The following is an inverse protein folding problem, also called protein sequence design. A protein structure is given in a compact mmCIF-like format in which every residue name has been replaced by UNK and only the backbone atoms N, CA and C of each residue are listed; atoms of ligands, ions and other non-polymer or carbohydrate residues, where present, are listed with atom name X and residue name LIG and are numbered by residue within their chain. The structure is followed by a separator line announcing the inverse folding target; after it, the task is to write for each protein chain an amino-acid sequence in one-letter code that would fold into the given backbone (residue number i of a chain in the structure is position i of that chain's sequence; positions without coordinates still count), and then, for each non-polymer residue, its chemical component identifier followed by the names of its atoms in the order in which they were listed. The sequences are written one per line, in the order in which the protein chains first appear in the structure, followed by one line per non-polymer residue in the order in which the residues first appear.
data_IF_525360581483
#
_entry.id   IF_525360581483
#
_cell.length_a   1.000
_cell.length_b   1.000
_cell.length_c   1.000
_cell.angle_alpha   90.00
_cell.angle_beta   90.00
_cell.angle_gamma   90.00
#
_symmetry.space_group_name_H-M   'P 1'
#
loop_
_entity.id
_entity.type
_entity.pdbx_description
1 polymer ?
#
# COMPACT_ATOMS: atom_id res chain seq x y z
N UNK A 1 9.67 5.79 -4.05
CA UNK A 1 8.52 6.64 -4.70
C UNK A 1 8.08 7.27 -4.29
N UNK A 2 6.79 6.72 -3.17
CA UNK A 2 6.31 7.76 -2.21
C UNK A 2 6.58 8.60 -1.42
N UNK A 3 7.80 8.61 -0.66
CA UNK A 3 8.79 9.81 0.00
C UNK A 3 9.56 11.04 -1.27
N UNK A 4 9.87 10.61 -2.14
CA UNK A 4 9.42 11.36 -3.51
C UNK A 4 8.01 12.17 -3.72
N UNK A 5 7.32 11.58 -3.80
CA UNK A 5 6.46 12.88 -3.96
C UNK A 5 6.32 13.42 -2.76
N UNK A 6 6.34 12.58 -1.78
CA UNK A 6 5.91 13.67 -0.19
C UNK A 6 6.81 14.69 -0.60
N UNK A 7 8.29 14.31 -0.23
CA UNK A 7 9.21 15.67 -0.61
C UNK A 7 8.19 17.28 -1.14
N UNK A 8 8.23 16.58 -2.49
CA UNK A 8 7.20 17.81 -3.57
C UNK A 8 6.71 18.56 -2.31
N UNK A 9 6.15 17.79 -1.53
CA UNK A 9 5.05 18.42 -0.73
C UNK A 9 5.19 19.52 0.62
N UNK A 10 7.11 19.26 0.93
CA UNK A 10 7.52 19.30 1.71
C UNK A 10 7.19 18.61 3.32
N UNK A 11 6.72 17.28 3.11
CA UNK A 11 6.13 16.17 3.74
C UNK A 11 6.87 15.17 4.47
N UNK A 12 7.73 14.96 3.43
CA UNK A 12 8.54 13.72 4.06
C UNK A 12 8.98 13.60 5.44
N UNK A 13 9.78 14.76 5.66
CA UNK A 13 10.14 14.61 7.08
C UNK A 13 9.02 14.27 8.44
N UNK A 14 7.89 15.02 8.19
CA UNK A 14 6.84 14.77 9.06
C UNK A 14 6.21 12.67 9.23
N UNK A 15 6.53 12.62 8.06
CA UNK A 15 6.26 11.01 7.98
C UNK A 15 7.29 9.82 8.24
N UNK A 16 8.66 10.41 7.66
CA UNK A 16 9.63 9.69 9.18
C UNK A 16 9.89 10.00 10.02
N UNK A 17 9.56 10.92 10.71
CA UNK A 17 9.41 11.37 11.80
C UNK A 17 8.57 10.56 12.80
N UNK A 18 7.58 10.63 12.39
CA UNK A 18 6.37 9.74 12.95
C UNK A 18 5.98 8.42 12.54
N UNK A 19 6.85 7.93 11.55
CA UNK A 19 6.64 6.41 11.77
C UNK A 19 8.25 5.70 12.03
N UNK A 20 8.12 4.39 11.17
CA UNK A 20 9.39 3.38 11.97
C UNK A 20 10.19 3.61 10.43
N UNK A 21 11.49 4.01 11.04
CA UNK A 21 12.28 3.27 9.57
C UNK A 21 12.54 2.07 9.30
N UNK A 22 12.22 0.94 8.74
CA UNK A 22 12.27 -0.22 8.41
C UNK A 22 13.16 -0.65 7.28
N UNK A 23 14.30 -1.13 7.75
CA UNK A 23 15.40 -1.85 7.25
C UNK A 23 15.61 -3.02 6.53
N UNK A 24 14.83 -4.11 7.27
CA UNK A 24 14.75 -5.43 6.68
C UNK A 24 12.89 -5.53 6.64
N UNK A 25 13.03 -6.53 5.61
CA UNK A 25 11.71 -7.59 5.69
C UNK A 25 12.12 -9.08 6.18
N UNK A 26 11.39 -9.56 6.79
CA UNK A 26 12.08 -10.73 7.31
C UNK A 26 10.70 -11.94 8.10
N UNK A 27 10.83 -12.69 7.13
CA UNK A 27 9.86 -14.11 7.27
C UNK A 27 10.17 -15.06 7.48
N UNK A 28 9.76 -16.10 8.55
CA UNK A 28 9.95 -17.23 8.75
C UNK A 28 8.63 -18.70 8.43
N UNK A 29 8.83 -19.79 8.42
CA UNK A 29 7.74 -20.77 8.51
C UNK A 29 7.85 -20.93 10.20
N UNK A 30 6.49 -20.77 10.27
CA UNK A 30 5.51 -20.87 11.45
C UNK A 30 5.94 -22.06 12.33
N UNK A 31 6.51 -22.03 13.44
CA UNK A 31 7.04 -23.11 14.06
C UNK A 31 8.54 -24.19 13.76
N UNK A 32 9.15 -23.01 13.06
CA UNK A 32 10.56 -23.55 12.20
C UNK A 32 11.57 -22.26 12.54
N UNK A 33 12.36 -23.04 12.15
CA UNK A 33 13.76 -21.75 12.24
C UNK A 33 13.78 -20.96 10.79
N UNK A 34 13.29 -21.70 9.46
CA UNK A 34 13.64 -21.68 8.21
C UNK A 34 13.19 -20.47 7.55
N UNK A 35 14.08 -19.90 7.18
CA UNK A 35 13.76 -18.10 6.80
C UNK A 35 13.25 -18.52 5.29
N UNK A 36 12.10 -17.78 5.25
CA UNK A 36 11.78 -17.81 3.62
C UNK A 36 11.75 -16.36 2.88
N UNK A 37 12.04 -15.18 3.87
CA UNK A 37 12.45 -13.87 3.03
C UNK A 37 13.12 -13.06 3.78
N UNK A 38 14.13 -12.80 3.62
CA UNK A 38 15.25 -12.02 3.92
C UNK A 38 15.64 -11.21 2.75
N UNK A 39 15.30 -9.48 3.16
CA UNK A 39 15.75 -8.55 2.29
C UNK A 39 16.21 -7.40 3.61
N UNK A 40 17.29 -7.11 2.98
CA UNK A 40 17.71 -5.67 3.97
C UNK A 40 18.02 -4.86 2.52
N UNK A 41 17.31 -3.60 2.71
CA UNK A 41 17.53 -2.35 1.75
C UNK A 41 18.81 -2.27 1.50
N UNK A 42 19.79 -2.00 2.69
CA UNK A 42 21.07 -1.78 2.35
C UNK A 42 21.93 -2.56 1.42
N UNK A 43 21.76 -3.55 1.50
CA UNK A 43 22.21 -4.76 0.38
C UNK A 43 21.85 -4.01 -1.03
N UNK A 44 21.34 -3.29 -1.04
CA UNK A 44 20.69 -2.36 -2.52
C UNK A 44 21.55 -1.43 -2.89
N UNK A 45 21.20 -0.53 -1.97
CA UNK A 45 21.95 0.35 -1.46
C UNK A 45 21.90 1.05 0.14
N UNK A 46 23.28 1.58 0.65
CA UNK A 46 23.63 1.71 2.44
C UNK A 46 22.60 2.86 2.47
N UNK A 47 21.98 3.51 2.00
CA UNK A 47 20.81 4.68 2.30
C UNK A 47 19.31 4.30 2.05
N UNK A 48 18.88 3.30 1.70
CA UNK A 48 17.75 2.59 1.15
C UNK A 48 17.32 1.95 2.66
N UNK A 49 15.60 2.65 2.59
CA UNK A 49 14.75 2.09 3.75
C UNK A 49 13.45 2.58 3.63
N UNK A 50 12.58 1.88 3.40
CA UNK A 50 11.08 2.32 3.95
C UNK A 50 10.68 2.84 5.18
N UNK A 51 9.65 3.72 5.16
CA UNK A 51 8.38 3.98 6.29
C UNK A 51 7.51 3.22 6.57
N UNK A 52 7.13 2.62 7.80
CA UNK A 52 6.77 1.86 8.42
C UNK A 52 5.81 2.94 9.11
N UNK A 53 4.25 3.73 8.27
CA UNK A 53 3.43 4.46 8.75
C UNK A 53 2.07 4.11 9.32
N UNK A 54 1.68 4.62 10.06
CA UNK A 54 0.21 4.52 10.20
C UNK A 54 -0.55 5.81 9.30
N UNK A 55 -1.73 4.64 8.81
CA UNK A 55 -2.44 5.44 7.99
C UNK A 55 -3.01 6.52 8.08
N UNK A 56 -3.51 7.00 9.42
CA UNK A 56 -3.93 8.20 10.12
C UNK A 56 -2.52 9.38 9.77
N UNK A 57 -1.28 8.97 10.33
CA UNK A 57 -0.07 10.00 10.44
C UNK A 57 -0.20 10.53 8.52
N UNK A 58 -0.49 9.53 7.88
CA UNK A 58 -0.51 10.29 5.86
C UNK A 58 -1.25 11.35 5.59
N UNK A 59 -2.36 10.80 6.11
CA UNK A 59 -3.63 11.03 5.99
C UNK A 59 -3.65 12.84 6.85
N UNK A 60 -3.52 13.03 8.20
CA UNK A 60 -3.44 13.77 8.59
C UNK A 60 -2.47 15.31 8.11
N UNK A 61 -1.54 14.61 7.40
CA UNK A 61 0.00 15.21 6.62
C UNK A 61 -0.77 15.86 5.70
N UNK A 62 -1.14 15.01 4.71
CA UNK A 62 -1.64 15.49 3.32
C UNK A 62 -3.06 16.64 3.56
N UNK A 63 -3.86 15.85 4.63
CA UNK A 63 -5.26 17.05 5.03
C UNK A 63 -4.96 18.44 5.43
N UNK A 64 -3.60 18.18 6.32
CA UNK A 64 -3.60 19.74 7.40
C UNK A 64 -2.57 20.61 5.81
N UNK A 65 -1.99 19.73 4.74
CA UNK A 65 -1.54 20.48 3.82
C UNK A 65 -2.41 20.95 2.77
N UNK A 66 -3.79 20.18 2.49
CA UNK A 66 -4.33 20.65 1.84
C UNK A 66 -5.23 22.34 2.58
N UNK A 67 -5.80 22.41 4.15
CA UNK A 67 -6.06 23.22 4.49
C UNK A 67 -5.42 24.33 4.14
N UNK A 68 -4.10 24.13 4.55
CA UNK A 68 -2.80 25.15 4.10
C UNK A 68 -2.89 25.69 2.86
N UNK A 69 -2.91 25.19 1.81
CA UNK A 69 -2.92 25.83 0.53
C UNK A 69 -4.22 26.30 -0.48
N UNK A 70 -5.77 25.88 0.71
CA UNK A 70 -7.43 26.60 0.68
C UNK A 70 -7.60 25.99 -0.31
N UNK A 71 -7.69 24.51 -0.64
CA UNK A 71 -8.32 23.85 -1.40
C UNK A 71 -9.88 23.48 -0.78
N UNK A 72 -10.92 24.22 -0.76
CA UNK A 72 -12.20 23.64 -1.05
C UNK A 72 -12.31 21.74 -0.33
N UNK A 73 -12.73 21.88 0.68
CA UNK A 73 -13.37 20.79 1.19
C UNK A 73 -15.06 20.56 1.11
N UNK A 74 -15.76 19.52 0.61
CA UNK A 74 -17.41 19.32 0.63
C UNK A 74 -17.15 18.30 1.52
N UNK A 75 -17.41 18.12 2.54
CA UNK A 75 -17.68 16.84 3.55
C UNK A 75 -19.25 16.41 3.29
N UNK A 76 -19.41 15.34 3.50
CA UNK A 76 -20.81 14.36 3.31
C UNK A 76 -21.62 14.07 2.02
N UNK A 77 -20.72 14.57 1.14
CA UNK A 77 -21.27 14.33 -0.26
C UNK A 77 -21.26 13.14 -0.90
N UNK A 78 -21.66 12.14 -0.85
CA UNK A 78 -21.43 11.01 -1.61
C UNK A 78 -22.13 11.15 -3.48
N UNK A 79 -21.10 11.04 -4.02
CA UNK A 79 -21.09 11.18 -5.44
C UNK A 79 -21.05 9.90 -5.35
N UNK A 80 -22.84 9.62 -6.23
CA UNK A 80 -23.15 8.72 -7.19
C UNK A 80 -23.23 8.56 -8.94
N UNK A 81 -23.25 9.98 -9.19
CA UNK A 81 -23.39 9.90 -10.55
C UNK A 81 -22.65 10.89 -11.12
N UNK A 82 -22.26 11.32 -12.65
CA UNK A 82 -22.04 11.77 -13.68
C UNK A 82 -22.56 12.31 -14.34
N UNK A 83 -22.84 13.52 -15.17
CA UNK A 83 -22.94 13.65 -16.58
C UNK A 83 -21.84 14.57 -16.99
N UNK A 84 -21.50 14.60 -18.60
CA UNK A 84 -20.75 15.17 -18.89
C UNK A 84 -21.22 16.13 -20.22
N UNK A 85 -21.03 17.12 -20.04
CA UNK A 85 -22.26 18.23 -21.24
C UNK A 85 -20.98 19.04 -21.70
N UNK A 86 -21.05 19.11 -23.21
CA UNK A 86 -19.90 20.48 -23.69
C UNK A 86 -18.69 20.02 -22.93
N UNK A 87 -17.86 19.31 -22.33
CA UNK A 87 -16.55 19.11 -22.09
C UNK A 87 -16.39 19.40 -20.67
N UNK A 88 -17.75 19.71 -20.15
CA UNK A 88 -18.09 19.98 -18.58
C UNK A 88 -18.61 18.75 -18.06
N UNK A 89 -18.26 18.63 -16.17
CA UNK A 89 -18.19 17.19 -15.75
C UNK A 89 -19.08 18.10 -14.58
N UNK A 90 -20.88 17.37 -14.56
CA UNK A 90 -21.38 18.03 -13.48
C UNK A 90 -21.52 16.57 -12.42
N UNK A 91 -21.71 16.43 -11.27
CA UNK A 91 -21.47 15.50 -10.34
C UNK A 91 -22.96 15.37 -9.44
N UNK A 92 -23.30 14.24 -8.70
CA UNK A 92 -24.33 13.65 -8.37
C UNK A 92 -24.68 13.06 -6.86
N UNK A 93 -25.07 13.73 -6.21
CA UNK A 93 -24.77 12.87 -5.01
C UNK A 93 -25.81 12.10 -4.55
N UNK A 94 -25.92 11.41 -3.54
CA UNK A 94 -26.67 10.47 -3.20
C UNK A 94 -28.09 10.79 -3.03
N UNK A 95 -28.33 12.36 -2.53
CA UNK A 95 -29.30 13.24 -2.25
C UNK A 95 -30.27 13.83 -3.36
N UNK A 96 -29.72 13.82 -4.25
CA UNK A 96 -29.99 14.26 -6.02
C UNK A 96 -29.35 16.14 -5.98
N UNK A 97 -28.20 16.36 -5.26
CA UNK A 97 -27.54 17.41 -5.05
C UNK A 97 -26.92 17.69 -6.17
N UNK A 98 -26.73 18.27 -7.18
CA UNK A 98 -26.02 18.88 -8.52
C UNK A 98 -24.75 19.65 -7.92
N UNK A 99 -23.44 19.38 -8.25
CA UNK A 99 -22.09 20.32 -8.17
C UNK A 99 -21.82 20.54 -9.69
N UNK A 100 -21.28 20.93 -9.86
CA UNK A 100 -20.36 21.51 -11.52
C UNK A 100 -20.34 23.26 -11.24
N UNK A 101 -19.61 23.54 -12.64
CA UNK A 101 -19.48 23.00 -13.81
C UNK A 101 -17.87 22.83 -13.95
N UNK A 102 -17.22 21.45 -13.87
CA UNK A 102 -16.16 21.03 -13.25
C UNK A 102 -15.13 21.03 -14.96
N UNK A 103 -13.72 21.27 -15.22
CA UNK A 103 -12.92 20.71 -16.53
C UNK A 103 -12.75 19.54 -16.05
N UNK A 104 -12.60 18.74 -15.18
CA UNK A 104 -11.84 17.37 -14.51
C UNK A 104 -12.78 17.07 -13.63
N UNK A 105 -13.21 15.43 -13.57
CA UNK A 105 -13.01 14.25 -12.63
C UNK A 105 -12.63 13.94 -11.97
N UNK A 106 -11.39 13.72 -10.72
CA UNK A 106 -10.43 12.40 -10.68
C UNK A 106 -11.10 11.69 -9.38
N UNK A 107 -11.79 10.93 -9.75
CA UNK A 107 -12.05 9.39 -9.07
C UNK A 107 -10.47 9.01 -8.33
N UNK A 108 -10.52 9.09 -7.21
CA UNK A 108 -9.79 8.99 -6.09
C UNK A 108 -10.36 8.30 -5.13
N UNK A 109 -11.65 7.77 -4.68
CA UNK A 109 -12.54 6.82 -3.76
C UNK A 109 -12.32 5.43 -3.39
N UNK A 110 -11.05 5.24 -3.79
CA UNK A 110 -10.85 3.97 -3.88
C UNK A 110 -11.54 2.35 -4.28
N UNK A 111 -11.17 1.44 -3.46
CA UNK A 111 -10.83 -0.27 -3.88
C UNK A 111 -12.92 0.26 -4.15
N UNK A 112 -13.62 0.46 -3.56
CA UNK A 112 -15.12 0.62 -3.30
C UNK A 112 -15.65 1.81 -4.97
N UNK A 113 -15.38 2.47 -5.71
CA UNK A 113 -15.56 3.32 -6.36
C UNK A 113 -16.94 2.99 -7.51
N UNK A 114 -18.00 3.60 -6.99
CA UNK A 114 -19.16 3.35 -7.72
C UNK A 114 -19.01 3.82 -8.93
N UNK A 115 -18.07 5.04 -9.20
CA UNK A 115 -17.82 5.61 -10.54
C UNK A 115 -17.08 4.89 -11.42
N UNK A 116 -16.16 3.79 -10.72
CA UNK A 116 -15.47 3.01 -12.05
C UNK A 116 -16.60 2.07 -12.64
N UNK A 117 -17.18 1.26 -11.57
CA UNK A 117 -18.22 0.58 -11.94
C UNK A 117 -19.26 1.10 -13.02
N UNK A 118 -19.55 2.44 -13.23
CA UNK A 118 -20.49 2.99 -14.40
C UNK A 118 -19.75 3.45 -15.19
N UNK A 119 -18.23 4.24 -15.43
CA UNK A 119 -17.70 4.95 -16.19
C UNK A 119 -16.63 4.54 -16.45
N UNK A 120 -16.25 3.28 -16.10
CA UNK A 120 -14.35 3.12 -16.32
C UNK A 120 -14.60 1.68 -17.44
N UNK A 121 -12.99 1.82 -18.47
CA UNK A 121 -13.69 0.42 -19.05
C UNK A 121 -12.87 -0.62 -18.81
N UNK A 122 -13.39 -1.61 -17.69
CA UNK A 122 -12.94 -2.59 -16.88
C UNK A 122 -12.51 -3.09 -17.13
N UNK A 123 -11.21 -3.64 -17.02
CA UNK A 123 -11.18 -5.40 -17.77
C UNK A 123 -11.01 -6.14 -16.51
N UNK A 124 -10.32 -5.91 -15.66
CA UNK A 124 -10.73 -6.83 -14.86
C UNK A 124 -11.19 -6.60 -13.09
N UNK A 125 -12.30 -6.55 -12.66
CA UNK A 125 -12.60 -6.30 -10.85
C UNK A 125 -13.73 -7.13 -10.47
N UNK A 126 -12.81 -7.81 -9.40
CA UNK A 126 -13.09 -9.17 -8.99
C UNK A 126 -12.13 -8.99 -6.95
N UNK A 127 -12.92 -9.27 -6.02
CA UNK A 127 -12.91 -9.35 -4.85
C UNK A 127 -11.55 -10.39 -4.62
N UNK A 128 -10.54 -10.32 -4.35
CA UNK A 128 -9.79 -11.24 -3.81
C UNK A 128 -10.15 -12.07 -2.52
N UNK A 129 -10.03 -13.12 -2.97
CA UNK A 129 -10.09 -14.74 -2.03
C UNK A 129 -9.64 -14.56 -0.18
N UNK A 130 -8.78 -13.31 -0.13
CA UNK A 130 -7.78 -13.70 0.98
C UNK A 130 -7.84 -11.76 1.45
N UNK A 131 -8.51 -12.37 2.61
CA UNK A 131 -8.24 -10.79 3.27
C UNK A 131 -7.23 -10.71 4.91
N UNK A 132 -7.36 -9.93 5.57
CA UNK A 132 -6.47 -10.20 6.81
C UNK A 132 -7.22 -9.11 7.69
N UNK A 133 -7.20 -9.70 8.93
CA UNK A 133 -7.56 -8.69 9.98
C UNK A 133 -6.46 -8.60 10.77
N UNK A 134 -6.44 -6.83 11.58
CA UNK A 134 -5.85 -5.97 11.88
C UNK A 134 -5.43 -5.29 13.01
N UNK A 135 -4.86 -4.61 13.63
CA UNK A 135 -5.11 -3.86 14.47
C UNK A 135 -3.46 -3.70 14.71
N UNK A 136 -3.86 -2.36 15.32
CA UNK A 136 -2.78 -1.45 16.36
C UNK A 136 -2.41 -1.87 17.59
N UNK A 137 -1.30 -2.32 18.24
CA UNK A 137 -0.36 -2.85 19.26
C UNK A 137 0.36 -1.88 19.60
N UNK A 138 0.84 -1.85 20.54
CA UNK A 138 2.18 -0.92 21.83
C UNK A 138 3.29 -2.23 21.69
N UNK A 139 4.00 -1.77 21.25
CA UNK A 139 5.30 -2.54 21.39
C UNK A 139 6.23 -2.14 22.71
N UNK A 140 6.47 -3.07 24.01
CA UNK A 140 6.58 -2.79 25.02
C UNK A 140 7.64 -3.38 26.23
N UNK A 141 8.36 -4.44 24.63
CA UNK A 141 9.26 -5.13 24.94
C UNK A 141 10.76 -4.96 23.56
N UNK A 142 11.48 -5.75 23.98
CA UNK A 142 12.93 -5.61 22.82
C UNK A 142 12.83 -7.07 21.94
N UNK A 143 11.39 -7.71 22.15
CA UNK A 143 11.28 -8.99 21.38
C UNK A 143 11.11 -8.65 19.77
N UNK A 144 10.61 -7.36 19.51
CA UNK A 144 10.39 -7.22 18.06
C UNK A 144 11.28 -5.76 18.05
N UNK A 145 12.23 -5.95 16.54
CA UNK A 145 12.96 -4.96 16.12
C UNK A 145 11.78 -3.62 15.86
N UNK A 146 12.79 -2.64 16.16
CA UNK A 146 11.56 -1.28 15.04
C UNK A 146 12.18 -1.11 14.34
N UNK A 147 13.09 -1.52 13.12
CA UNK A 147 13.53 -1.23 12.14
C UNK A 147 12.91 -2.66 11.46
N UNK A 148 12.21 -4.08 11.36
CA UNK A 148 11.87 -4.80 11.01
C UNK A 148 10.57 -5.12 10.58
N UNK A 149 9.83 -5.22 9.87
CA UNK A 149 8.84 -5.93 9.13
C UNK A 149 9.11 -7.57 9.68
N UNK A 150 8.53 -8.10 10.93
CA UNK A 150 8.57 -9.14 11.09
C UNK A 150 7.22 -9.98 10.23
N UNK A 151 7.57 -11.23 9.94
CA UNK A 151 6.28 -11.84 9.33
C UNK A 151 7.11 -13.96 9.69
N UNK A 152 5.44 -14.31 9.91
CA UNK A 152 5.10 -15.89 9.68
C UNK A 152 4.30 -16.47 9.21
N UNK A 153 4.64 -17.70 8.65
CA UNK A 153 3.88 -18.36 7.33
C UNK A 153 3.74 -19.50 8.18
N UNK A 154 2.43 -19.87 8.05
CA UNK A 154 2.07 -21.37 7.85
C UNK A 154 1.40 -21.58 6.51
N UNK A 155 2.04 -22.74 5.92
CA UNK A 155 1.44 -22.92 4.07
C UNK A 155 2.04 -21.54 3.66
N UNK A 156 1.17 -21.60 2.88
CA UNK A 156 0.75 -20.08 2.15
C UNK A 156 -0.86 -20.06 2.33
N UNK A 157 -1.30 -19.87 3.48
CA UNK A 157 -2.60 -19.85 3.90
C UNK A 157 -2.53 -18.91 5.02
N UNK A 158 -2.11 -18.91 6.11
CA UNK A 158 -2.07 -17.57 7.11
C UNK A 158 -0.47 -17.40 7.00
N UNK A 159 -0.49 -15.99 6.97
CA UNK A 159 0.69 -15.12 7.53
C UNK A 159 0.14 -14.31 8.78
N UNK A 160 1.12 -14.20 9.86
CA UNK A 160 1.27 -12.85 10.63
C UNK A 160 2.17 -12.17 10.63
N UNK A 161 1.67 -11.12 10.69
CA UNK A 161 3.00 -9.82 10.99
C UNK A 161 2.52 -8.67 11.52
N UNK A 162 4.12 -8.13 11.80
CA UNK A 162 4.27 -7.17 13.17
C UNK A 162 5.44 -6.29 12.34
N UNK A 163 4.78 -5.18 11.96
CA UNK A 163 5.00 -4.05 11.45
C UNK A 163 5.19 -2.71 12.01
N UNK A 164 6.41 -1.81 12.53
CA UNK A 164 6.72 -1.08 13.38
C UNK A 164 5.55 -0.03 12.52
N UNK A 165 5.21 1.02 13.38
CA UNK A 165 4.77 2.37 12.31
C UNK A 165 4.66 3.39 13.21
N UNK A 166 5.68 3.71 13.81
CA UNK A 166 6.22 4.88 14.93
C UNK A 166 5.43 4.44 15.71
N UNK A 167 5.61 5.96 16.80
CA UNK A 167 4.67 6.74 17.59
C UNK A 167 3.22 7.64 17.34
N UNK A 168 2.29 7.30 18.05
CA UNK A 168 1.01 7.59 17.91
C UNK A 168 0.75 8.50 18.82
N UNK A 169 0.60 9.69 18.22
CA UNK A 169 0.24 11.29 19.01
C UNK A 169 1.28 11.20 19.91
N UNK A 170 1.02 11.66 21.47
CA UNK A 170 2.03 11.49 22.39
C UNK A 170 2.37 10.62 23.02
N UNK A 171 2.20 9.19 22.62
CA UNK A 171 2.62 8.04 22.91
C UNK A 171 4.02 8.33 23.21
N UNK A 172 4.50 7.37 24.33
CA UNK A 172 6.12 7.12 24.73
C UNK A 172 6.81 6.10 24.25
N UNK A 173 6.12 4.87 23.60
CA UNK A 173 6.28 3.35 23.12
C UNK A 173 5.46 3.56 21.26
N UNK A 174 6.58 3.19 20.66
CA UNK A 174 6.33 2.57 19.18
C UNK A 174 4.97 1.79 19.23
N UNK A 175 4.13 1.92 18.72
CA UNK A 175 3.31 1.31 17.87
C UNK A 175 3.84 0.74 16.83
N UNK A 176 3.10 -0.92 16.60
CA UNK A 176 2.90 -1.58 15.42
C UNK A 176 1.55 -2.31 14.87
N UNK A 177 1.20 -2.07 13.42
CA UNK A 177 0.34 -2.77 12.96
C UNK A 177 0.49 -4.27 13.00
N UNK A 178 -0.65 -4.90 13.97
CA UNK A 178 -0.22 -6.58 13.86
C UNK A 178 -1.25 -7.22 12.81
N UNK A 179 -1.20 -8.02 12.08
CA UNK A 179 -2.17 -8.73 11.13
C UNK A 179 -1.98 -9.85 11.04
N UNK A 180 -3.34 -10.58 10.46
CA UNK A 180 -3.41 -12.12 10.44
C UNK A 180 -4.15 -12.12 9.15
N UNK A 181 -3.56 -12.65 7.99
CA UNK A 181 -4.21 -13.24 7.02
C UNK A 181 -5.17 -14.69 7.00
N UNK A 182 -6.47 -14.39 6.69
CA UNK A 182 -6.90 -15.52 6.04
C UNK A 182 -7.51 -15.52 4.95
N UNK A 183 -8.55 -16.75 4.89
CA UNK A 183 -9.62 -16.27 3.49
C UNK A 183 -10.77 -15.30 4.13
N UNK A 184 -11.30 -14.58 3.27
CA UNK A 184 -12.53 -14.02 3.58
C UNK A 184 -13.99 -14.53 4.19
N UNK A 185 -14.22 -15.86 3.15
CA UNK A 185 -14.72 -16.67 3.67
C UNK A 185 -15.15 -17.47 4.79
N UNK A 186 -14.02 -17.09 5.54
CA UNK A 186 -14.04 -17.97 6.84
C UNK A 186 -13.75 -16.91 7.90
N UNK A 187 -13.66 -15.68 7.80
CA UNK A 187 -14.37 -14.49 8.65
C UNK A 187 -15.41 -15.08 9.53
N UNK A 188 -16.31 -15.12 9.19
CA UNK A 188 -17.52 -15.12 9.94
C UNK A 188 -17.18 -16.24 11.26
N UNK A 189 -16.63 -17.50 10.49
CA UNK A 189 -16.50 -18.88 11.34
C UNK A 189 -15.19 -18.36 12.43
N UNK A 190 -14.04 -17.67 12.46
CA UNK A 190 -12.87 -17.03 12.83
C UNK A 190 -14.46 -16.46 13.91
N UNK A 191 -15.22 -15.06 13.61
CA UNK A 191 -15.54 -14.87 14.53
C UNK A 191 -16.62 -15.27 15.57
N UNK A 192 -16.62 -16.89 15.25
CA UNK A 192 -18.00 -17.55 16.15
C UNK A 192 -16.99 -18.12 16.95
N UNK A 193 -15.78 -18.49 16.71
CA UNK A 193 -14.75 -19.46 18.17
C UNK A 193 -14.59 -18.63 19.01
N UNK A 194 -13.79 -19.15 19.63
CA UNK A 194 -13.67 -18.78 20.98
C UNK A 194 -12.13 -17.46 21.04
N UNK A 195 -12.51 -16.47 21.46
CA UNK A 195 -11.14 -15.66 21.00
C UNK A 195 -9.75 -16.22 21.37
N UNK A 196 -9.63 -16.41 22.76
CA UNK A 196 -9.09 -16.97 23.88
C UNK A 196 -8.16 -18.04 22.63
N UNK A 197 -8.92 -19.25 22.10
CA UNK A 197 -8.35 -20.04 21.02
C UNK A 197 -7.48 -19.11 19.98
N UNK A 198 -8.28 -18.66 19.25
CA UNK A 198 -7.06 -17.68 18.36
C UNK A 198 -6.01 -17.12 19.10
N UNK A 199 -5.89 -16.63 19.87
CA UNK A 199 -4.57 -16.13 20.69
C UNK A 199 -3.82 -16.85 20.66
N UNK A 200 -4.29 -18.36 21.62
CA UNK A 200 -3.47 -19.52 21.76
C UNK A 200 -2.59 -20.00 20.27
N UNK A 201 -3.32 -20.06 19.41
CA UNK A 201 -3.43 -20.88 18.15
C UNK A 201 -2.11 -19.74 17.58
N UNK A 202 -2.02 -18.47 17.50
CA UNK A 202 -1.51 -17.41 17.15
C UNK A 202 -0.40 -17.54 17.96
N UNK A 203 -0.44 -17.54 18.66
CA UNK A 203 1.43 -17.50 20.05
C UNK A 203 1.86 -18.52 19.75
N UNK A 204 1.22 -20.11 19.41
CA UNK A 204 1.78 -21.02 19.11
C UNK A 204 2.29 -21.47 18.24
N UNK A 205 2.06 -20.42 16.88
CA UNK A 205 2.67 -20.08 15.61
C UNK A 205 4.09 -19.32 15.49
N UNK A 206 4.10 -18.21 16.62
CA UNK A 206 4.87 -17.21 16.63
C UNK A 206 4.74 -16.47 18.18
N UNK A 207 5.58 -16.82 19.26
CA UNK A 207 5.39 -17.20 20.68
C UNK A 207 5.96 -15.32 21.43
N UNK A 208 6.63 -14.85 20.24
CA UNK A 208 6.81 -13.22 20.81
C UNK A 208 5.93 -12.44 20.47
N UNK A 209 4.27 -13.22 19.55
CA UNK A 209 3.10 -12.18 19.57
C UNK A 209 2.44 -12.25 20.71
N UNK A 210 3.08 -13.33 21.95
CA UNK A 210 2.11 -13.11 22.83
C UNK A 210 1.05 -12.31 23.49
N UNK A 211 2.46 -11.01 23.75
CA UNK A 211 2.38 -10.07 24.49
C UNK A 211 1.20 -8.74 23.37
N UNK A 212 1.82 -8.95 22.40
CA UNK A 212 0.59 -8.03 21.53
C UNK A 212 -0.56 -8.58 21.63
N UNK A 213 -0.91 -10.10 21.71
CA UNK A 213 -2.10 -10.00 21.31
C UNK A 213 -2.89 -10.17 22.97
N UNK A 214 -2.64 -10.32 23.72
CA UNK A 214 -3.32 -9.52 25.15
C UNK A 214 -3.85 -8.67 24.70
N UNK A 215 -3.24 -7.40 24.02
CA UNK A 215 -3.83 -6.30 24.23
C UNK A 215 -5.44 -6.32 23.41
N UNK A 216 -5.60 -7.46 22.79
CA UNK A 216 -6.99 -7.47 22.34
C UNK A 216 -7.72 -8.20 23.16
N UNK A 217 -9.16 -7.91 23.41
CA UNK A 217 -10.11 -8.35 24.55
C UNK A 217 -11.35 -9.19 23.84
N UNK A 218 -11.11 -8.91 22.62
CA UNK A 218 -12.53 -9.87 21.54
C UNK A 218 -12.16 -9.57 20.35
N UNK A 219 -12.81 -10.08 18.93
CA UNK A 219 -12.52 -10.02 17.59
C UNK A 219 -12.83 -8.76 17.59
N UNK A 220 -13.59 -7.72 17.85
CA UNK A 220 -14.07 -6.61 17.14
C UNK A 220 -12.63 -5.55 17.54
N UNK A 221 -11.55 -5.72 18.36
CA UNK A 221 -10.49 -5.27 18.50
C UNK A 221 -9.87 -4.72 17.17
N UNK A 222 -9.85 -5.93 15.84
CA UNK A 222 -9.41 -6.38 15.04
C UNK A 222 -10.40 -5.81 13.62
N UNK A 223 -9.97 -5.20 12.94
CA UNK A 223 -10.52 -4.67 11.25
C UNK A 223 -10.41 -5.72 10.36
N UNK A 224 -11.04 -6.36 9.58
CA UNK A 224 -11.26 -7.00 8.65
C UNK A 224 -10.32 -5.98 7.24
N UNK A 225 -9.85 -6.12 6.42
CA UNK A 225 -9.27 -5.42 5.50
C UNK A 225 -9.57 -7.04 4.25
N UNK A 226 -9.93 -5.85 3.32
CA UNK A 226 -10.26 -6.95 2.08
C UNK A 226 -10.00 -6.32 0.53
N UNK A 227 -9.38 -7.13 -0.04
CA UNK A 227 -8.61 -6.16 -1.22
C UNK A 227 -9.65 -6.83 -2.15
N UNK A 228 -9.44 -5.75 -3.54
CA UNK A 228 -9.83 -6.28 -4.89
C UNK A 228 -8.94 -6.35 -5.97
N UNK A 229 -8.80 -6.90 -7.29
CA UNK A 229 -7.93 -7.11 -8.16
C UNK A 229 -8.55 -6.26 -9.26
N UNK A 230 -8.27 -4.79 -9.61
CA UNK A 230 -8.88 -4.18 -10.25
C UNK A 230 -7.56 -3.74 -11.66
N UNK A 231 -8.19 -3.84 -12.72
CA UNK A 231 -7.14 -3.22 -14.07
C UNK A 231 -8.23 -3.04 -14.79
N UNK A 232 -7.76 -1.51 -15.24
CA UNK A 232 -8.68 -0.72 -16.39
C UNK A 232 -7.80 -0.97 -17.49
N UNK A 233 -8.34 -1.30 -18.83
CA UNK A 233 -8.18 -0.75 -20.19
C UNK A 233 -7.51 0.68 -20.44
N UNK A 234 -8.40 1.35 -19.76
CA UNK A 234 -8.04 2.74 -19.77
C UNK A 234 -8.12 3.70 -18.77
N UNK A 235 -7.21 4.59 -18.05
CA UNK A 235 -7.39 5.40 -16.61
C UNK A 235 -8.36 6.51 -16.96
N UNK A 236 -8.85 6.84 -17.91
CA UNK A 236 -10.00 7.95 -18.44
C UNK A 236 -11.37 7.73 -18.69
N UNK A 237 -12.41 8.30 -18.89
CA UNK A 237 -13.69 8.19 -19.88
C UNK A 237 -14.06 9.94 -20.02
N UNK A 238 -13.51 10.23 -21.08
CA UNK A 238 -13.69 11.93 -20.98
C UNK A 238 -13.25 12.36 -20.16
N UNK A 239 -13.66 13.48 -19.59
CA UNK A 239 -13.13 14.39 -18.27
C UNK A 239 -13.29 13.82 -17.00
N UNK A 240 -13.15 12.08 -16.84
CA UNK A 240 -13.03 11.53 -15.83
C UNK A 240 -11.99 10.45 -15.72
N UNK A 241 -11.36 10.64 -14.75
CA UNK A 241 -9.64 10.22 -14.53
C UNK A 241 -9.97 9.25 -13.01
N UNK A 242 -9.11 7.75 -13.23
CA UNK A 242 -9.21 7.32 -11.93
C UNK A 242 -7.82 7.32 -11.33
N UNK A 243 -7.51 7.00 -10.47
CA UNK A 243 -6.55 6.99 -9.81
C UNK A 243 -6.29 6.22 -8.59
N UNK A 244 -5.56 5.71 -8.40
CA UNK A 244 -4.57 5.24 -6.89
C UNK A 244 -6.10 3.63 -6.72
N UNK A 245 -6.15 3.25 -5.87
CA UNK A 245 -7.19 2.37 -5.51
C UNK A 245 -8.56 2.18 -6.50
N UNK A 246 -9.20 3.27 -6.96
CA UNK A 246 -9.90 3.66 -7.74
C UNK A 246 -9.51 2.85 -9.26
N UNK A 247 -8.52 2.95 -9.64
CA UNK A 247 -7.98 2.34 -10.90
C UNK A 247 -7.12 1.07 -11.13
N UNK A 248 -6.27 0.90 -9.99
CA UNK A 248 -5.59 -0.44 -10.09
C UNK A 248 -5.24 -1.49 -8.88
N UNK A 249 -6.51 -1.14 -7.92
CA UNK A 249 -6.63 -2.03 -6.59
C UNK A 249 -5.90 -3.19 -7.00
N UNK A 250 -4.39 -3.50 -5.92
CA UNK A 250 -4.08 -4.91 -6.21
C UNK A 250 -4.45 -5.81 -4.40
N UNK A 251 -3.53 -6.91 -4.27
CA UNK A 251 -3.04 -7.47 -3.53
C UNK A 251 -1.96 -6.47 -2.44
N UNK A 252 -1.94 -7.11 -1.14
CA UNK A 252 -0.79 -6.12 -0.26
C UNK A 252 0.78 -6.64 -0.25
N UNK A 253 0.73 -7.55 -1.22
CA UNK A 253 1.80 -8.43 -1.20
C UNK A 253 3.16 -7.75 -1.32
N UNK A 254 2.94 -6.59 -2.24
CA UNK A 254 4.26 -5.31 -2.91
C UNK A 254 4.27 -4.09 -1.50
N UNK A 255 3.26 -4.24 -1.24
CA UNK A 255 2.86 -3.09 -0.05
C UNK A 255 3.04 -1.71 -1.16
N UNK A 256 2.83 -1.43 -2.15
CA UNK A 256 3.02 -0.04 -3.26
C UNK A 256 1.50 0.34 -3.07
N UNK A 257 0.65 0.61 -2.96
CA UNK A 257 -0.68 0.64 -2.94
C UNK A 257 -0.74 2.10 -2.71
N UNK A 258 0.14 2.75 -1.85
CA UNK A 258 -0.11 4.16 -1.44
C UNK A 258 1.15 4.76 -1.91
N UNK A 259 2.31 3.83 -2.61
CA UNK A 259 3.19 5.03 -3.13
C UNK A 259 2.89 5.00 -4.86
N UNK A 260 2.09 3.75 -5.09
CA UNK A 260 1.75 4.22 -6.71
C UNK A 260 0.06 5.15 -6.66
N UNK A 261 -0.13 5.47 -5.61
CA UNK A 261 -1.46 6.62 -5.67
C UNK A 261 -0.85 7.82 -5.50
N UNK A 262 0.41 8.13 -4.98
CA UNK A 262 1.11 8.86 -4.91
C UNK A 262 1.40 9.89 -6.66
N UNK A 263 2.29 8.40 -6.56
CA UNK A 263 2.99 8.71 -8.16
C UNK A 263 2.04 8.98 -9.18
N UNK A 264 0.49 8.60 -9.14
CA UNK A 264 -0.30 8.89 -9.89
C UNK A 264 -0.84 10.23 -9.51
N UNK A 265 -1.44 10.74 -8.39
CA UNK A 265 -0.93 12.28 -8.55
C UNK A 265 -0.03 12.94 -8.96
N UNK A 266 0.74 13.02 -9.02
CA UNK A 266 2.12 13.56 -9.13
C UNK A 266 2.00 13.37 -10.61
N UNK A 267 1.95 12.67 -11.73
CA UNK A 267 2.22 12.03 -13.22
C UNK A 267 0.76 12.96 -13.66
N UNK A 268 -0.16 12.73 -13.03
CA UNK A 268 -1.51 13.38 -13.49
C UNK A 268 -1.37 14.82 -13.37
N UNK A 269 -1.23 15.36 -12.34
CA UNK A 269 -0.44 17.01 -12.10
C UNK A 269 0.45 17.35 -13.42
N UNK A 270 1.68 16.82 -13.23
CA UNK A 270 2.25 17.04 -14.57
C UNK A 270 2.06 16.93 -15.34
N UNK A 271 1.05 16.22 -16.20
CA UNK A 271 0.46 16.12 -17.48
C UNK A 271 -0.61 17.21 -17.89
N UNK A 272 -1.66 17.53 -16.55
CA UNK A 272 -2.32 18.61 -16.82
C UNK A 272 -1.51 20.02 -17.05
N UNK A 273 -0.37 20.16 -15.93
CA UNK A 273 0.71 21.37 -16.52
C UNK A 273 1.14 22.01 -17.12
N UNK A 274 1.57 20.71 -18.63
CA UNK A 274 2.52 20.33 -19.90
C UNK A 274 1.51 20.45 -20.67
N UNK A 275 -0.17 20.10 -21.07
CA UNK A 275 -0.86 19.77 -22.04
C UNK A 275 -1.09 21.02 -22.44
N UNK A 276 -2.24 21.15 -23.79
CA UNK A 276 -2.46 22.21 -24.30
C UNK A 276 -4.40 22.16 -23.89
N UNK A 277 -4.75 20.70 -23.83
CA UNK A 277 -6.11 20.42 -23.35
C UNK A 277 -6.24 18.98 -22.29
N UNK A 278 -6.94 19.22 -21.69
CA UNK A 278 -7.50 18.02 -20.39
C UNK A 278 -7.62 16.67 -21.50
N UNK A 279 -7.85 16.53 -22.63
CA UNK A 279 -7.77 15.24 -23.25
C UNK A 279 -6.58 15.11 -24.01
N UNK A 280 -5.77 15.76 -24.07
CA UNK A 280 -4.14 15.83 -24.02
C UNK A 280 -3.81 15.58 -22.61
N UNK A 281 -4.03 16.18 -21.79
CA UNK A 281 -3.44 15.45 -20.53
C UNK A 281 -3.74 14.13 -20.28
N UNK A 282 -4.70 13.70 -20.07
CA UNK A 282 -5.62 12.40 -20.18
C UNK A 282 -4.87 11.15 -20.68
N UNK A 283 -4.89 11.60 -21.90
CA UNK A 283 -3.95 10.44 -22.83
C UNK A 283 -2.22 10.16 -22.54
N UNK A 284 -1.84 11.58 -22.38
CA UNK A 284 -0.37 11.46 -21.91
C UNK A 284 -0.14 10.50 -20.32
N UNK A 285 -1.01 11.18 -19.94
CA UNK A 285 -1.36 10.18 -18.22
C UNK A 285 -1.30 8.50 -18.80
N UNK A 286 -2.27 8.34 -19.12
CA UNK A 286 -3.05 6.85 -19.38
C UNK A 286 -1.57 6.39 -20.03
N UNK A 287 -1.08 6.88 -20.90
CA UNK A 287 0.60 6.24 -21.61
C UNK A 287 1.51 6.07 -20.46
N UNK A 288 1.87 7.16 -20.02
CA UNK A 288 3.01 7.36 -18.48
C UNK A 288 2.36 6.13 -17.70
N UNK A 289 1.35 5.63 -16.99
CA UNK A 289 0.97 4.82 -15.64
C UNK A 289 1.10 3.75 -16.44
N UNK A 290 0.46 3.48 -17.71
CA UNK A 290 -0.02 2.25 -17.98
C UNK A 290 1.18 1.10 -17.90
N UNK A 291 2.17 1.02 -17.89
CA UNK A 291 3.58 0.23 -17.74
C UNK A 291 3.89 0.04 -16.75
N UNK A 292 4.11 1.28 -15.93
CA UNK A 292 4.19 1.18 -14.42
C UNK A 292 3.48 0.88 -13.79
N UNK A 293 2.25 1.06 -14.13
CA UNK A 293 1.33 -0.05 -13.49
C UNK A 293 0.77 -1.64 -13.47
N UNK A 294 0.76 -1.58 -14.84
CA UNK A 294 0.91 -3.00 -15.57
C UNK A 294 2.01 -3.89 -15.00
N UNK A 295 3.37 -3.66 -14.52
CA UNK A 295 4.19 -4.36 -14.47
C UNK A 295 3.51 -4.96 -12.43
N UNK A 296 3.23 -3.82 -11.71
CA UNK A 296 2.56 -4.00 -10.02
C UNK A 296 1.61 -4.97 -10.38
N UNK A 297 0.63 -4.69 -11.35
CA UNK A 297 -0.38 -5.45 -11.32
C UNK A 297 -0.30 -6.87 -11.67
N UNK A 298 0.91 -7.08 -12.57
CA UNK A 298 1.56 -8.63 -12.76
C UNK A 298 2.26 -8.96 -11.58
N UNK A 299 2.99 -8.84 -11.09
CA UNK A 299 3.96 -8.94 -9.97
C UNK A 299 3.11 -9.22 -9.27
N UNK A 300 2.65 -8.41 -8.79
CA UNK A 300 1.20 -8.34 -7.55
C UNK A 300 0.50 -10.01 -7.98
N UNK A 301 0.17 -9.90 -8.90
CA UNK A 301 -0.80 -11.35 -9.19
C UNK A 301 0.06 -12.66 -9.60
N UNK A 302 1.63 -12.62 -9.75
CA UNK A 302 2.74 -13.27 -9.78
C UNK A 302 2.67 -13.84 -8.69
N UNK A 303 2.94 -13.34 -7.99
CA UNK A 303 3.62 -13.26 -6.27
C UNK A 303 2.45 -14.29 -5.04
N UNK A 304 1.21 -13.14 -5.24
CA UNK A 304 -0.09 -13.55 -4.48
C UNK A 304 -0.44 -15.13 -3.90
N UNK A 305 -0.15 -15.81 -5.29
CA UNK A 305 -0.40 -17.32 -4.87
C UNK A 305 0.89 -18.14 -3.61
N UNK A 306 1.69 -17.33 -4.08
CA UNK A 306 2.96 -17.66 -2.76
C UNK A 306 2.78 -17.52 -1.37
N UNK A 307 1.82 -16.59 -1.00
CA UNK A 307 1.67 -15.97 0.13
C UNK A 307 0.25 -16.50 0.73
N UNK A 308 -0.57 -16.30 -0.10
CA UNK A 308 -2.22 -16.24 -0.25
C UNK A 308 -2.85 -17.10 -1.08
N UNK A 309 -2.60 -18.28 -0.66
CA UNK A 309 -3.72 -19.97 -1.21
C UNK A 309 -3.65 -20.85 -0.69
N UNK A 310 -4.71 -21.96 -1.06
CA UNK A 310 -4.62 -23.03 -0.64
C UNK A 310 -3.70 -24.32 -0.87
N UNK A 311 -3.14 -23.95 -1.70
CA UNK A 311 -2.05 -24.90 -2.56
C UNK A 311 -0.60 -25.09 -1.98
N UNK A 312 -0.77 -25.91 -1.36
CA UNK A 312 0.44 -26.55 -0.13
C UNK A 312 1.73 -26.50 -1.45
N UNK A 313 1.62 -26.98 -2.69
CA UNK A 313 2.83 -26.56 -3.99
C UNK A 313 3.33 -25.52 -3.91
N UNK A 314 2.73 -24.19 -3.65
CA UNK A 314 3.26 -22.70 -3.61
C UNK A 314 3.76 -22.36 -2.19
N UNK A 315 3.20 -22.93 -1.41
CA UNK A 315 3.71 -22.93 -0.09
C UNK A 315 5.54 -23.88 -0.25
N UNK A 316 5.51 -24.46 -1.17
CA UNK A 316 6.71 -25.36 -1.02
C UNK A 316 7.70 -24.68 -1.92
N UNK A 317 7.41 -24.40 -3.42
CA UNK A 317 8.02 -23.22 -3.85
C UNK A 317 8.23 -22.13 -3.72
N UNK A 318 7.93 -21.19 -2.89
CA UNK A 318 7.78 -20.48 -2.16
C UNK A 318 9.27 -20.71 -1.39
N UNK A 319 9.12 -21.56 -0.45
CA UNK A 319 10.32 -21.98 0.48
C UNK A 319 11.67 -21.95 -0.54
N UNK A 320 11.46 -22.91 -1.44
CA UNK A 320 12.84 -23.02 -2.34
C UNK A 320 13.12 -21.72 -3.31
N UNK A 321 11.99 -21.36 -3.48
CA UNK A 321 12.50 -19.87 -4.75
C UNK A 321 12.89 -18.83 -3.87
N UNK A 322 12.23 -18.35 -2.93
CA UNK A 322 12.95 -17.20 -1.90
C UNK A 322 13.44 -16.89 -1.51
N UNK A 323 13.95 -18.17 -0.95
CA UNK A 323 15.44 -18.49 0.15
C UNK A 323 16.68 -18.67 -0.84
N UNK A 324 16.42 -18.99 -2.21
CA UNK A 324 17.28 -19.20 -2.98
C UNK A 324 17.31 -17.56 -3.89
N UNK A 325 16.48 -17.10 -4.12
CA UNK A 325 16.11 -15.57 -4.99
C UNK A 325 17.41 -14.41 -3.68
N UNK A 326 16.69 -14.69 -2.38
CA UNK A 326 17.09 -13.66 -1.76
C UNK A 326 18.98 -14.09 -1.64
N UNK A 327 19.59 -14.97 -2.09
CA UNK A 327 21.03 -15.30 -2.03
C UNK A 327 21.91 -14.85 -3.09
N UNK A 328 21.28 -14.46 -4.46
CA UNK A 328 22.02 -14.23 -5.58
C UNK A 328 21.35 -12.69 -5.74
N UNK A 329 22.50 -12.38 -5.95
CA UNK A 329 22.95 -10.65 -6.01
C UNK A 329 21.86 -9.91 -7.22
N UNK A 330 21.65 -10.46 -8.26
CA UNK A 330 20.77 -9.95 -9.51
C UNK A 330 19.73 -10.17 -8.96
N UNK A 331 19.26 -10.88 -8.58
CA UNK A 331 17.49 -11.16 -7.80
C UNK A 331 17.56 -10.06 -6.75
N UNK A 332 18.57 -9.96 -6.28
CA UNK A 332 18.52 -9.01 -4.95
C UNK A 332 18.06 -7.68 -5.69
N UNK A 333 19.06 -7.21 -6.57
CA UNK A 333 18.91 -6.06 -7.12
C UNK A 333 17.06 -5.79 -7.47
N UNK A 334 16.78 -6.62 -8.54
CA UNK A 334 15.14 -6.47 -8.92
C UNK A 334 14.32 -6.23 -7.43
N UNK A 335 14.18 -7.37 -6.60
CA UNK A 335 13.62 -7.38 -5.55
C UNK A 335 13.84 -5.66 -4.97
N UNK A 336 14.34 -4.86 -4.93
CA UNK A 336 14.57 -3.87 -4.50
C UNK A 336 13.65 -2.85 -5.06
N UNK A 337 14.49 -2.68 -6.14
CA UNK A 337 13.24 -1.88 -7.69
C UNK A 337 12.05 -2.17 -7.16
N UNK A 338 11.85 -3.70 -7.48
CA UNK A 338 10.18 -3.80 -7.23
C UNK A 338 9.58 -2.75 -5.65
N UNK A 339 10.50 -3.56 -4.68
CA UNK A 339 9.76 -2.72 -3.23
C UNK A 339 10.14 -1.28 -2.93
N UNK A 340 10.94 -0.35 -4.19
CA UNK A 340 11.31 0.84 -4.18
C UNK A 340 10.30 1.23 -4.99
N UNK A 341 9.09 0.42 -5.76
CA UNK A 341 8.11 1.38 -6.63
C UNK A 341 8.89 1.65 -7.78
N UNK A 342 10.28 1.93 -8.25
CA UNK A 342 10.48 2.09 -9.25
C UNK A 342 10.50 1.36 -10.61
N UNK A 343 9.89 -0.55 -10.53
CA UNK A 343 10.09 -0.71 -11.72
C UNK A 343 8.78 -0.27 -12.86
N UNK A 344 9.59 -0.41 -13.87
CA UNK A 344 8.60 -0.08 -15.06
C UNK A 344 8.48 -1.09 -15.81
N UNK A 345 8.91 -1.88 -16.03
CA UNK A 345 8.78 -3.27 -16.95
C UNK A 345 10.39 -4.44 -16.51
N UNK A 346 10.27 -5.37 -17.15
CA UNK A 346 11.41 -6.12 -16.56
C UNK A 346 12.75 -5.53 -16.46
N UNK A 347 13.27 -5.08 -17.36
CA UNK A 347 14.56 -4.19 -17.67
C UNK A 347 14.80 -2.80 -17.02
N UNK A 348 12.97 -1.84 -17.67
CA UNK A 348 12.71 -0.76 -17.10
C UNK A 348 12.76 -0.13 -15.87
N UNK A 349 13.53 1.19 -15.41
CA UNK A 349 13.11 1.51 -14.18
C UNK A 349 12.92 3.09 -13.84
N UNK A 350 12.30 3.49 -13.42
CA UNK A 350 12.20 4.99 -13.28
C UNK A 350 13.09 5.70 -11.71
N UNK A 351 13.51 6.60 -12.14
CA UNK A 351 14.70 7.51 -11.33
C UNK A 351 13.48 8.69 -10.52
N UNK A 352 13.52 8.39 -9.26
CA UNK A 352 12.53 9.06 -8.46
C UNK A 352 13.43 10.66 -7.97
N UNK A 353 15.08 10.41 -8.60
CA UNK A 353 15.50 11.71 -8.56
C UNK A 353 15.36 13.12 -9.05
N UNK A 354 14.32 12.19 -10.66
CA UNK A 354 14.08 13.05 -11.40
C UNK A 354 12.42 13.59 -11.31
N UNK A 355 12.13 13.54 -10.09
CA UNK A 355 10.67 14.08 -9.82
C UNK A 355 11.13 14.71 -8.12
N UNK A 356 12.58 14.50 -7.46
CA UNK A 356 12.49 15.49 -6.75
C UNK A 356 14.12 16.55 -6.40
N UNK A 357 13.17 18.15 -6.27
CA UNK A 357 14.44 19.06 -6.01
C UNK A 357 15.36 18.95 -4.95
N UNK A 358 15.08 17.74 -4.26
CA UNK A 358 15.85 17.83 -2.89
C UNK A 358 16.27 16.31 -2.84
N UNK A 359 16.29 15.85 -3.66
CA UNK A 359 16.67 13.79 -3.78
C UNK A 359 17.70 13.54 -3.02
N UNK A 360 18.77 14.64 -3.39
CA UNK A 360 20.27 15.06 -2.94
C UNK A 360 20.31 15.02 -1.37
N UNK A 361 19.21 16.05 -0.70
CA UNK A 361 19.50 15.62 0.60
C UNK A 361 18.94 14.46 1.20
N UNK A 362 17.89 13.60 0.63
CA UNK A 362 17.79 12.18 0.95
C UNK A 362 19.08 11.59 1.42
N UNK A 363 19.72 11.42 0.18
CA UNK A 363 21.47 10.96 0.23
C UNK A 363 22.06 11.51 1.59
N UNK A 364 21.99 12.85 1.88
CA UNK A 364 22.99 13.51 2.73
C UNK A 364 22.26 13.38 4.34
N UNK A 365 21.17 13.08 4.21
CA UNK A 365 19.98 14.24 5.63
C UNK A 365 20.07 12.55 6.33
N UNK A 366 20.00 11.67 5.62
CA UNK A 366 19.68 10.25 6.01
C UNK A 366 20.72 9.84 7.19
N UNK A 367 21.99 10.02 7.17
CA UNK A 367 23.23 10.17 7.84
C UNK A 367 22.79 10.70 8.68
N UNK A 368 22.27 12.24 9.07
CA UNK A 368 22.39 13.10 10.01
C UNK A 368 21.55 12.45 11.26
N UNK A 369 19.89 12.15 10.15
CA UNK A 369 19.18 11.32 11.49
C UNK A 369 19.51 9.89 12.01
N UNK A 370 20.37 9.39 11.82
CA UNK A 370 20.97 7.67 12.02
C UNK A 370 22.13 8.15 12.89
N UNK A 371 22.73 8.99 13.03
CA UNK A 371 23.43 9.47 14.44
C UNK A 371 22.91 9.81 15.45
#
# INVERSE_FOLDING_TARGET
TGLAVLSLLELDREIIEGGSIIRQLYGKVAGSKSVTLDVKYKDFASHLFVVGTHRGNLFSALYNKVLQIGVEIKSSNEIVEVAQINGKVYLIDINGQKFGDYDLLIDASGQKSCLRAKYANIKLDKPYPYGAVWSLVKIQDDKFRLDTLGQRYKNAYHMIGVLPVGKLNSDTCTSAAFFWSMRVADYQKWREQEFSKWQEYVAGLWSETEPLLKQFNKHDDLTLATYRDVILNKYHSGNIVFIGDAAHCTSPQLGQGANLALVDALVLSKCIDNAESISEALEEYNNQRNKHLGFYQMASRMLTPFFQSDSLFFAKLRFFTCGLACKIPFTRKIAAHVLTGTKTGLVSTLNPGDWSKNYDLFNKSSNALIE
#
